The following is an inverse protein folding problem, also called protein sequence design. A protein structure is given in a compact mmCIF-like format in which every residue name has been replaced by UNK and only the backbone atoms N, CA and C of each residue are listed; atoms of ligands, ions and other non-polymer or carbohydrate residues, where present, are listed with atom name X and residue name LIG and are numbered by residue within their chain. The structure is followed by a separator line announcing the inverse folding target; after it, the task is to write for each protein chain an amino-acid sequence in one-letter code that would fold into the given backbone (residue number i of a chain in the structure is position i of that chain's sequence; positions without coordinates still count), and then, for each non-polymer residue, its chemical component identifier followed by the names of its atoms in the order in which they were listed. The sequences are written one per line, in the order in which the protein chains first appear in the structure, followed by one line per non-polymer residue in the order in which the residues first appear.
data_IF_591435893560
#
_entry.id   IF_591435893560
#
_cell.length_a   1.000
_cell.length_b   1.000
_cell.length_c   1.000
_cell.angle_alpha   90.00
_cell.angle_beta   90.00
_cell.angle_gamma   90.00
#
_symmetry.space_group_name_H-M   'P 1'
#
loop_
_entity.id
_entity.type
_entity.pdbx_description
1 polymer ?
#
# COMPACT_ATOMS: atom_id res chain seq x y z
N UNK A 1 20.31 -10.18 -3.02
CA UNK A 1 19.28 -9.81 -2.70
C UNK A 1 18.45 -8.51 -2.72
N UNK A 2 17.42 -8.76 -3.34
CA UNK A 2 16.21 -7.92 -3.78
C UNK A 2 15.57 -7.51 -2.26
N UNK A 3 15.82 -6.14 -2.30
CA UNK A 3 15.07 -5.07 -1.42
C UNK A 3 14.23 -4.34 -2.04
N UNK A 4 12.62 -4.25 -1.52
CA UNK A 4 11.93 -3.29 -2.13
C UNK A 4 11.66 -2.52 -1.24
N UNK A 5 11.82 -1.02 -1.71
CA UNK A 5 12.20 0.09 -1.63
C UNK A 5 10.89 0.89 -1.12
N UNK A 6 10.24 1.06 -0.12
CA UNK A 6 8.17 1.36 -0.25
C UNK A 6 8.56 2.15 -0.75
N UNK A 7 9.17 3.84 -0.79
CA UNK A 7 9.38 4.61 -1.96
C UNK A 7 8.94 4.27 -3.66
N UNK A 8 9.41 3.05 -3.66
CA UNK A 8 9.13 2.70 -5.32
C UNK A 8 8.07 2.61 -5.74
N UNK A 9 6.75 2.12 -4.16
CA UNK A 9 5.32 1.68 -4.64
C UNK A 9 4.68 3.10 -4.81
N UNK A 10 5.32 4.14 -4.22
CA UNK A 10 4.23 5.13 -4.35
C UNK A 10 4.14 5.66 -5.92
N UNK A 11 2.86 6.09 -6.54
CA UNK A 11 2.32 5.81 -7.36
C UNK A 11 1.71 4.81 -8.27
N UNK A 12 1.88 3.72 -7.61
CA UNK A 12 1.41 2.24 -8.04
C UNK A 12 0.30 2.08 -7.09
N UNK A 13 -0.90 1.06 -8.32
CA UNK A 13 -2.19 0.98 -7.19
C UNK A 13 -2.01 -0.94 -7.32
N UNK A 14 -2.72 -1.44 -6.23
CA UNK A 14 -2.87 -2.71 -5.81
C UNK A 14 -4.17 -2.79 -5.35
N UNK A 15 -5.23 -3.92 -5.49
CA UNK A 15 -6.16 -3.82 -5.48
C UNK A 15 -6.44 -5.08 -3.56
N UNK A 16 -7.60 -4.59 -2.61
CA UNK A 16 -7.20 -5.60 -1.28
C UNK A 16 -8.28 -6.89 -1.88
N UNK A 17 -7.08 -7.88 -1.66
CA UNK A 17 -7.35 -8.89 -1.92
C UNK A 17 -7.32 -9.08 -3.22
N UNK A 18 -8.31 -10.36 -4.06
CA UNK A 18 -8.54 -10.57 -5.13
C UNK A 18 -9.90 -9.91 -5.79
N UNK A 19 -10.97 -9.57 -4.83
CA UNK A 19 -11.61 -8.65 -4.79
C UNK A 19 -12.15 -8.00 -4.86
N UNK A 20 -11.41 -7.05 -3.52
CA UNK A 20 -11.93 -6.05 -3.50
C UNK A 20 -11.39 -4.50 -4.16
N UNK A 21 -11.86 -3.32 -3.84
CA UNK A 21 -11.49 -2.00 -4.44
C UNK A 21 -10.10 -2.09 -4.59
N UNK A 22 -9.74 -1.20 -5.48
CA UNK A 22 -8.24 -1.08 -6.32
C UNK A 22 -8.29 0.68 -5.06
N UNK A 23 -6.94 0.28 -4.85
CA UNK A 23 -6.31 1.69 -3.87
C UNK A 23 -5.02 1.97 -4.99
N UNK A 24 -4.43 3.32 -4.94
CA UNK A 24 -3.27 4.04 -4.86
C UNK A 24 -2.36 4.44 -3.72
N UNK A 25 -1.42 3.77 -3.91
CA UNK A 25 -0.55 4.11 -3.00
C UNK A 25 0.40 5.27 -3.14
N UNK A 26 0.30 6.00 -2.17
CA UNK A 26 0.61 7.88 -2.08
C UNK A 26 1.11 8.67 -1.85
N UNK A 27 1.55 8.13 -0.47
CA UNK A 27 2.61 8.34 0.36
C UNK A 27 3.51 7.59 0.86
N UNK A 28 4.24 7.78 1.78
CA UNK A 28 5.20 7.13 3.06
C UNK A 28 3.80 7.36 4.18
N UNK A 29 4.01 5.97 4.91
CA UNK A 29 3.73 5.97 6.48
C UNK A 29 4.23 6.11 7.57
N UNK A 30 3.87 5.95 8.30
CA UNK A 30 5.09 5.46 9.86
C UNK A 30 5.00 4.39 10.07
N UNK A 31 6.52 4.49 10.70
CA UNK A 31 7.10 2.67 11.38
C UNK A 31 6.55 2.49 12.80
N UNK A 32 5.71 1.21 12.63
CA UNK A 32 5.28 1.42 14.10
C UNK A 32 6.25 0.79 15.17
N UNK A 33 6.24 0.72 15.75
CA UNK A 33 6.87 0.26 17.69
C UNK A 33 7.89 -0.84 17.48
N UNK A 34 6.55 -2.02 16.49
CA UNK A 34 7.10 -2.95 16.49
C UNK A 34 8.33 -3.40 15.38
N UNK A 35 8.44 -2.19 14.22
CA UNK A 35 9.23 -2.15 13.29
C UNK A 35 8.18 -2.51 12.17
N UNK A 36 7.35 -2.49 11.89
CA UNK A 36 6.63 -2.75 10.85
C UNK A 36 6.34 -1.12 10.33
N UNK A 37 6.72 -1.36 8.55
CA UNK A 37 6.24 -0.08 8.25
C UNK A 37 4.91 0.04 7.10
N UNK A 38 4.60 0.90 7.28
CA UNK A 38 2.69 1.57 6.83
C UNK A 38 3.41 2.52 5.16
N UNK A 39 2.52 2.20 4.45
CA UNK A 39 2.42 3.50 3.15
C UNK A 39 0.87 4.14 3.79
N UNK A 40 0.79 5.16 2.98
CA UNK A 40 -0.80 6.06 3.08
C UNK A 40 -1.28 5.89 1.62
N UNK A 41 -2.57 5.21 1.34
CA UNK A 41 -2.94 4.66 0.64
C UNK A 41 -4.48 5.19 -0.07
N UNK A 42 -4.95 5.50 -1.03
CA UNK A 42 -6.13 6.04 -0.84
C UNK A 42 -7.04 5.34 -1.89
N UNK A 43 -7.75 4.38 -1.35
CA UNK A 43 -9.14 3.75 -1.91
C UNK A 43 -9.70 4.68 -3.38
N UNK A 44 -9.75 4.19 -4.58
CA UNK A 44 -10.00 4.73 -5.73
C UNK A 44 -11.29 5.40 -5.46
N UNK A 45 -12.20 4.27 -5.54
CA UNK A 45 -13.74 4.55 -5.79
C UNK A 45 -14.28 5.36 -4.14
N UNK A 46 -13.96 5.62 -3.12
CA UNK A 46 -14.36 6.53 -2.13
C UNK A 46 -13.44 7.60 -2.14
N UNK A 47 -12.47 7.84 -2.52
CA UNK A 47 -11.23 8.73 -2.22
C UNK A 47 -10.77 8.70 -0.85
N UNK A 48 -11.14 7.61 0.09
CA UNK A 48 -11.14 7.63 1.74
C UNK A 48 -9.13 7.06 1.63
N UNK A 49 -8.34 7.52 2.41
CA UNK A 49 -6.98 7.48 2.48
C UNK A 49 -6.98 7.39 4.13
N UNK A 50 -6.07 6.01 4.22
CA UNK A 50 -5.24 5.62 5.14
C UNK A 50 -3.99 4.76 5.12
N UNK A 51 -3.57 4.53 6.42
CA UNK A 51 -2.38 3.89 6.38
C UNK A 51 -2.62 2.76 6.32
N UNK A 52 -1.52 1.59 5.65
CA UNK A 52 -2.40 0.46 5.40
C UNK A 52 -0.04 -0.78 5.66
N UNK A 53 -0.35 -1.21 6.08
CA UNK A 53 0.66 -2.44 6.77
C UNK A 53 1.56 -2.30 4.84
N UNK A 54 2.68 -2.19 5.05
CA UNK A 54 3.84 -2.56 3.97
C UNK A 54 3.56 -4.41 2.90
N UNK A 55 3.55 -4.92 4.62
CA UNK A 55 3.47 -6.58 4.79
C UNK A 55 1.86 -7.09 3.62
N UNK A 56 0.90 -6.17 4.10
CA UNK A 56 -0.60 -6.71 3.57
C UNK A 56 -0.72 -5.85 1.78
N UNK A 57 0.68 -5.25 1.66
CA UNK A 57 0.15 -4.23 0.44
C UNK A 57 0.91 -5.36 -0.35
N UNK A 58 1.91 -6.09 0.33
CA UNK A 58 3.03 -6.75 -0.79
C UNK A 58 2.10 -7.91 -0.87
N UNK A 59 1.17 -8.22 0.25
CA UNK A 59 0.70 -9.23 -0.48
C UNK A 59 -0.89 -9.05 -1.24
N UNK A 60 -1.40 -8.04 -1.82
CA UNK A 60 -2.09 -7.89 -2.57
C UNK A 60 -1.69 -7.57 -3.53
N UNK A 61 -2.92 -8.24 -4.94
CA UNK A 61 -2.61 -8.10 -6.32
C UNK A 61 -2.34 -6.60 -6.87
N UNK A 62 -0.86 -6.82 -7.79
CA UNK A 62 -1.21 -5.14 -8.29
C UNK A 62 -1.70 -4.87 -9.50
N UNK A 63 -2.63 -3.67 -9.47
CA UNK A 63 -3.33 -3.34 -10.39
C UNK A 63 -2.69 -2.65 -11.41
N UNK A 64 -3.64 -2.92 -12.91
CA UNK A 64 -2.96 -1.90 -14.00
C UNK A 64 -3.65 -0.98 -14.60
#
# INVERSE_FOLDING_TARGET
MLQIEPRSLIGTWRRFGLAGPVYEIIAEGKRLPAGDETLRIRVIETGEELEYKLADILDDPKER
#
